data_IF_057977124993
#
_entry.id   IF_057977124993
#
_cell.length_a   1.000
_cell.length_b   1.000
_cell.length_c   1.000
_cell.angle_alpha   90.00
_cell.angle_beta   90.00
_cell.angle_gamma   90.00
#
_symmetry.space_group_name_H-M   'P 1'
#
loop_
_entity.id
_entity.type
_entity.pdbx_description
1 polymer ?
#
# COMPACT_ATOMS: atom_id res chain seq x y z
N UNK A 1 -18.63 9.70 -22.55
CA UNK A 1 -17.40 7.93 -22.59
C UNK A 1 -17.10 7.59 -20.64
N UNK A 2 -18.02 6.99 -20.47
CA UNK A 2 -17.86 6.13 -19.58
C UNK A 2 -17.17 4.67 -19.43
N UNK A 3 -15.72 4.61 -19.15
CA UNK A 3 -15.23 3.18 -19.86
C UNK A 3 -13.93 3.15 -18.82
N UNK A 4 -13.11 4.12 -18.62
CA UNK A 4 -11.96 4.02 -18.21
C UNK A 4 -11.41 4.67 -16.59
N UNK A 5 -12.16 4.78 -15.80
CA UNK A 5 -11.91 5.41 -14.66
C UNK A 5 -12.24 4.47 -13.43
N UNK A 6 -11.90 3.26 -13.52
CA UNK A 6 -11.93 2.37 -12.20
C UNK A 6 -10.05 2.02 -12.40
N UNK A 7 -10.22 1.16 -11.03
CA UNK A 7 -9.09 0.79 -10.39
C UNK A 7 -7.96 1.27 -10.56
N UNK A 8 -7.98 2.94 -10.51
CA UNK A 8 -6.82 4.25 -10.71
C UNK A 8 -6.80 4.56 -9.20
N UNK A 9 -5.13 4.65 -8.83
CA UNK A 9 -5.05 5.38 -7.89
C UNK A 9 -4.07 6.89 -8.29
N UNK A 10 -4.81 8.16 -7.69
CA UNK A 10 -3.81 9.19 -8.39
C UNK A 10 -3.47 9.85 -6.82
N UNK A 11 -2.39 10.13 -7.30
CA UNK A 11 -1.02 10.54 -6.60
C UNK A 11 -1.43 12.74 -6.13
N UNK A 12 -2.32 12.60 -5.46
CA UNK A 12 -2.34 14.02 -4.93
C UNK A 12 -1.45 14.51 -4.34
N UNK A 13 -0.66 13.79 -3.42
CA UNK A 13 0.03 14.26 -2.87
C UNK A 13 1.61 14.91 -3.15
N UNK A 14 2.51 15.67 -2.52
CA UNK A 14 3.85 16.51 -2.32
C UNK A 14 4.89 15.25 -2.77
N UNK A 15 4.52 14.16 -2.39
CA UNK A 15 5.68 12.97 -2.27
C UNK A 15 4.87 12.16 -3.25
N UNK A 16 6.13 11.43 -3.99
CA UNK A 16 5.95 9.85 -4.27
C UNK A 16 4.67 8.79 -3.81
N UNK A 17 3.93 8.27 -3.67
CA UNK A 17 3.26 7.06 -3.04
C UNK A 17 3.98 5.64 -3.83
N UNK A 18 3.84 4.89 -2.84
CA UNK A 18 4.55 3.60 -3.25
C UNK A 18 3.01 2.35 -2.65
N UNK A 19 2.60 1.60 -3.78
CA UNK A 19 1.70 0.68 -3.69
C UNK A 19 1.91 -0.36 -3.58
N UNK A 20 2.54 -1.10 -2.24
CA UNK A 20 2.30 -2.73 -2.71
C UNK A 20 1.08 -3.49 -2.11
N UNK A 21 1.59 -4.84 -2.96
CA UNK A 21 0.35 -5.82 -3.02
C UNK A 21 -1.32 -5.07 -2.52
N UNK A 22 -2.04 -5.20 -4.05
CA UNK A 22 -3.29 -5.63 -4.77
C UNK A 22 -3.26 -6.65 -4.08
N UNK A 23 -4.16 -7.24 -3.13
CA UNK A 23 -4.28 -8.28 -2.27
C UNK A 23 -5.73 -8.54 -2.67
N UNK A 24 -6.58 -9.57 -2.82
CA UNK A 24 -8.49 -10.62 -2.58
C UNK A 24 -8.59 -10.04 -1.66
N UNK A 25 -7.81 -9.86 -0.33
CA UNK A 25 -8.54 -9.14 1.06
C UNK A 25 -6.40 -9.91 2.18
N UNK A 26 -6.96 -8.92 3.19
CA UNK A 26 -5.99 -8.65 3.98
C UNK A 26 -4.73 -9.93 4.45
N UNK A 27 -6.16 -10.98 4.93
CA UNK A 27 -5.52 -12.32 4.86
C UNK A 27 -4.70 -13.77 4.26
N UNK A 28 -4.60 -13.02 2.80
CA UNK A 28 -4.21 -13.17 1.73
C UNK A 28 -2.14 -13.73 2.09
N UNK A 29 -1.90 -14.49 1.95
CA UNK A 29 -0.44 -14.81 2.03
C UNK A 29 0.71 -14.13 1.37
N UNK A 30 2.21 -13.98 2.08
CA UNK A 30 2.60 -13.32 1.35
C UNK A 30 3.22 -13.83 0.50
N UNK A 31 3.90 -14.94 0.63
CA UNK A 31 4.16 -16.21 0.02
C UNK A 31 3.50 -16.28 -1.66
N UNK A 32 2.57 -15.89 -1.58
CA UNK A 32 1.78 -16.06 -2.99
C UNK A 32 2.99 -14.93 -4.25
N UNK A 33 3.38 -14.15 -3.15
CA UNK A 33 4.11 -12.97 -3.90
C UNK A 33 5.39 -13.40 -4.67
N UNK A 34 5.76 -12.73 -5.60
CA UNK A 34 6.93 -13.31 -6.45
C UNK A 34 8.27 -12.48 -6.30
N UNK A 35 7.61 -11.26 -5.20
CA UNK A 35 8.80 -10.71 -5.09
C UNK A 35 9.77 -10.63 -3.99
N UNK A 36 10.67 -10.26 -3.64
CA UNK A 36 12.03 -10.21 -3.24
C UNK A 36 11.53 -10.41 -1.61
N UNK A 37 10.65 -10.97 -1.14
CA UNK A 37 10.11 -11.32 0.03
C UNK A 37 11.05 -11.41 1.10
N UNK A 38 12.07 -12.01 0.77
CA UNK A 38 13.35 -12.11 1.85
C UNK A 38 13.92 -11.21 2.19
N UNK A 39 14.14 -10.00 1.13
CA UNK A 39 13.99 -8.31 1.99
C UNK A 39 12.93 -7.79 2.91
N UNK A 40 11.71 -8.75 2.82
CA UNK A 40 10.64 -7.91 3.84
C UNK A 40 11.48 -8.89 5.34
N UNK A 41 11.06 -9.82 5.10
CA UNK A 41 11.74 -10.82 6.28
C UNK A 41 13.04 -10.36 7.14
N UNK A 42 14.24 -9.99 6.01
CA UNK A 42 15.00 -9.48 6.62
C UNK A 42 15.08 -8.18 7.39
N UNK A 43 14.30 -7.45 6.72
CA UNK A 43 14.24 -5.92 7.38
C UNK A 43 13.57 -6.54 8.62
N UNK A 44 12.24 -7.08 8.86
CA UNK A 44 11.21 -7.44 9.90
C UNK A 44 12.19 -7.86 10.76
N UNK A 45 13.12 -8.72 10.97
CA UNK A 45 14.55 -9.74 11.52
C UNK A 45 15.04 -8.34 12.38
N UNK A 46 15.57 -7.43 11.63
CA UNK A 46 16.14 -6.19 12.37
C UNK A 46 15.25 -4.96 12.99
N UNK A 47 14.45 -4.86 12.84
CA UNK A 47 13.52 -4.16 13.18
C UNK A 47 12.94 -4.89 14.50
N UNK A 48 12.87 -6.50 14.47
CA UNK A 48 12.33 -6.96 15.73
C UNK A 48 13.56 -6.97 16.90
N UNK A 49 14.66 -6.70 16.48
CA UNK A 49 16.16 -6.61 17.38
C UNK A 49 16.36 -5.12 17.81
N UNK A 50 15.23 -4.34 17.90
CA UNK A 50 15.39 -2.88 18.34
C UNK A 50 13.92 -2.57 18.88
N UNK A 51 13.05 -2.79 18.57
CA UNK A 51 11.46 -2.66 19.44
C UNK A 51 11.08 -4.09 20.42
N UNK A 52 10.64 -2.88 21.08
CA UNK A 52 9.90 -4.23 22.18
C UNK A 52 8.76 -5.10 21.24
N UNK A 53 8.96 -6.48 21.53
CA UNK A 53 8.36 -7.62 20.82
C UNK A 53 6.46 -7.33 21.39
N UNK A 54 6.10 -6.36 22.21
CA UNK A 54 4.74 -6.18 22.31
C UNK A 54 4.49 -5.31 21.39
N UNK A 55 4.83 -4.74 20.59
CA UNK A 55 4.56 -3.61 19.79
C UNK A 55 4.50 -4.22 18.47
N UNK A 56 4.99 -5.72 18.11
CA UNK A 56 5.78 -5.86 16.70
C UNK A 56 4.58 -7.53 16.45
N UNK A 57 4.04 -7.58 15.41
CA UNK A 57 3.75 -8.76 14.78
C UNK A 57 4.54 -10.76 15.25
N UNK A 58 3.91 -11.09 16.23
CA UNK A 58 4.57 -11.96 16.10
C UNK A 58 4.91 -13.08 14.85
N UNK A 59 3.90 -13.08 14.08
CA UNK A 59 4.16 -13.71 12.91
C UNK A 59 3.94 -12.50 11.57
N UNK A 60 4.78 -13.45 10.89
CA UNK A 60 4.90 -12.66 8.89
C UNK A 60 4.24 -13.46 8.10
N UNK A 61 3.27 -13.84 7.98
CA UNK A 61 2.20 -14.90 7.23
C UNK A 61 1.34 -13.97 6.24
N UNK A 62 0.80 -12.71 6.45
CA UNK A 62 -0.55 -12.60 5.84
C UNK A 62 -0.01 -10.98 5.09
N UNK A 63 -0.91 -10.29 4.00
CA UNK A 63 -0.47 -8.99 3.66
C UNK A 63 -0.64 -7.86 5.32
N UNK A 64 -1.85 -8.24 5.99
CA UNK A 64 -2.32 -7.59 7.12
C UNK A 64 -1.47 -7.46 7.79
N UNK A 65 0.20 -8.96 8.16
CA UNK A 65 1.18 -8.45 9.13
C UNK A 65 2.30 -7.48 8.18
N UNK A 66 2.12 -7.81 6.95
CA UNK A 66 3.24 -6.60 6.55
C UNK A 66 2.56 -5.28 7.01
N UNK A 67 1.17 -4.95 6.50
CA UNK A 67 0.28 -3.52 7.14
C UNK A 67 0.99 -2.93 8.51
N UNK A 68 1.21 -4.10 8.98
CA UNK A 68 1.15 -3.78 10.92
C UNK A 68 2.59 -4.07 10.89
N UNK A 69 3.36 -4.50 10.31
CA UNK A 69 4.79 -4.33 10.74
C UNK A 69 5.67 -2.73 9.78
N UNK A 70 4.70 -2.20 8.88
CA UNK A 70 5.29 -0.93 8.11
C UNK A 70 4.88 -0.19 8.85
N UNK A 71 3.55 0.15 9.27
CA UNK A 71 2.24 1.11 10.08
C UNK A 71 3.42 1.15 11.59
N UNK A 72 3.88 -0.27 12.13
CA UNK A 72 4.50 -0.20 13.26
C UNK A 72 6.17 0.77 12.98
N UNK A 73 6.99 0.60 12.02
CA UNK A 73 7.95 1.16 11.14
C UNK A 73 8.00 2.08 10.78
N UNK A 74 7.13 3.02 10.73
CA UNK A 74 6.38 4.30 10.26
C UNK A 74 6.59 5.30 11.54
N UNK A 75 5.76 4.75 12.51
CA UNK A 75 5.96 4.89 13.81
C UNK A 75 7.31 5.14 14.40
N UNK A 76 8.33 4.08 14.51
CA UNK A 76 9.51 3.97 14.84
C UNK A 76 10.40 4.74 13.87
N UNK A 77 9.96 5.12 12.65
CA UNK A 77 11.52 6.16 11.99
C UNK A 77 12.16 7.20 13.09
N UNK A 78 11.60 7.87 14.11
CA UNK A 78 12.01 8.77 14.57
C UNK A 78 12.93 8.42 15.82
N UNK A 79 12.73 6.96 16.30
CA UNK A 79 13.44 6.47 17.16
C UNK A 79 14.77 5.70 16.86
N UNK A 80 14.19 4.45 15.73
CA UNK A 80 14.88 3.80 15.00
C UNK A 80 15.03 3.50 13.70
N UNK A 81 15.85 4.95 12.96
CA UNK A 81 15.52 5.70 11.85
C UNK A 81 15.46 3.84 10.39
N UNK A 82 16.94 3.57 10.80
CA UNK A 82 17.97 3.17 10.28
C UNK A 82 16.74 1.28 10.27
N UNK A 83 16.17 0.51 11.02
CA UNK A 83 15.76 -0.84 11.20
C UNK A 83 14.58 0.02 10.07
N UNK A 84 13.27 0.40 10.96
CA UNK A 84 12.38 1.51 10.49
C UNK A 84 12.26 1.79 9.13
N UNK A 85 13.55 2.04 8.39
CA UNK A 85 13.66 2.54 6.62
C UNK A 85 13.80 1.03 6.24
N UNK A 86 14.30 0.58 7.13
CA UNK A 86 14.97 -1.24 6.09
C UNK A 86 13.61 -1.73 5.86
N UNK A 87 12.79 -1.93 7.02
CA UNK A 87 11.16 -2.33 6.22
C UNK A 87 10.63 -1.49 5.24
N UNK A 88 10.39 0.04 5.57
CA UNK A 88 9.76 1.14 4.40
C UNK A 88 10.50 0.45 2.95
N UNK A 89 11.53 0.83 3.17
CA UNK A 89 12.38 0.56 1.93
C UNK A 89 12.24 -1.17 0.80
N UNK A 90 12.30 -2.04 1.54
CA UNK A 90 11.86 -3.52 1.62
C UNK A 90 10.96 -3.50 0.60
N UNK A 91 9.45 -2.79 1.74
CA UNK A 91 8.13 -2.71 0.89
C UNK A 91 8.09 -1.25 -0.58
N UNK A 92 8.55 -0.52 -0.63
CA UNK A 92 8.88 0.26 -1.87
C UNK A 92 9.47 -0.53 -2.84
N UNK A 93 10.75 -1.54 -2.72
CA UNK A 93 11.23 -2.32 -3.85
C UNK A 93 10.28 -2.82 -4.40
N UNK A 94 9.15 -3.66 -3.48
CA UNK A 94 8.39 -4.83 -3.91
C UNK A 94 6.68 -3.61 -4.39
N UNK A 95 6.75 -2.79 -4.84
CA UNK A 95 5.98 -1.59 -4.78
C UNK A 95 5.63 -1.14 -6.27
N UNK A 96 4.34 -0.53 -6.94
CA UNK A 96 4.21 0.33 -8.05
C UNK A 96 4.70 1.67 -7.15
N UNK A 97 5.25 2.21 -7.69
CA UNK A 97 5.55 4.00 -7.35
C UNK A 97 4.78 4.67 -8.53
N UNK A 98 4.01 5.65 -7.69
CA UNK A 98 2.97 6.63 -8.12
C UNK A 98 3.67 7.67 -7.83
N UNK A 99 4.58 8.76 -8.94
CA UNK A 99 5.17 9.72 -8.92
C UNK A 99 4.42 11.03 -8.35
N UNK A 100 4.07 12.10 -7.53
CA UNK A 100 3.75 13.20 -7.78
C UNK A 100 3.13 13.76 -8.58
N UNK A 101 1.43 13.76 -8.86
CA UNK A 101 1.03 14.09 -9.28
C UNK A 101 0.41 13.32 -10.74
N UNK A 102 1.14 12.26 -10.55
CA UNK A 102 0.58 11.13 -11.21
C UNK A 102 -0.47 10.60 -11.04
N UNK A 103 -1.06 9.96 -11.97
CA UNK A 103 -2.36 8.36 -11.35
C UNK A 103 -1.76 7.46 -12.06
N UNK A 104 -1.74 5.79 -11.87
CA UNK A 104 -1.36 4.60 -12.28
C UNK A 104 -2.67 3.89 -12.04
N UNK A 105 -3.18 2.91 -13.13
CA UNK A 105 -3.92 1.55 -12.82
C UNK A 105 -3.38 0.79 -12.52
N UNK A 106 -3.81 0.50 -10.97
CA UNK A 106 -3.30 -0.54 -9.67
C UNK A 106 -3.36 -2.41 -10.66
N UNK A 107 -4.77 -2.26 -11.02
CA UNK A 107 -5.09 -3.78 -10.97
C UNK A 107 -4.79 -3.73 -12.76
N UNK A 108 -3.65 -4.14 -13.64
CA UNK A 108 -3.10 -4.78 -14.93
C UNK A 108 -2.32 -5.61 -14.73
N UNK A 109 -2.75 -6.06 -15.98
CA UNK A 109 -1.47 -7.18 -15.77
C UNK A 109 -0.01 -7.41 -15.47
N UNK A 110 0.36 -6.21 -15.96
CA UNK A 110 1.87 -5.43 -16.25
C UNK A 110 1.75 -5.27 -14.53
N UNK A 111 0.92 -4.37 -14.23
CA UNK A 111 1.01 -3.90 -12.90
C UNK A 111 1.46 -5.35 -11.69
N UNK A 112 0.59 -5.78 -11.61
CA UNK A 112 0.30 -7.08 -10.85
C UNK A 112 1.60 -8.40 -10.93
N UNK A 113 1.94 -8.50 -12.04
CA UNK A 113 2.69 -8.90 -12.86
C UNK A 113 4.63 -9.07 -11.98
N UNK A 114 4.80 -7.80 -11.77
CA UNK A 114 5.95 -7.52 -11.39
C UNK A 114 5.97 -7.74 -9.96
N UNK A 115 5.08 -8.40 -9.32
CA UNK A 115 4.65 -8.55 -8.14
C UNK A 115 4.43 -10.09 -7.44
N UNK A 116 3.10 -10.81 -8.35
CA UNK A 116 3.09 -11.75 -8.25
C UNK A 116 3.09 -13.06 -9.37
N UNK A 117 2.49 -14.08 -8.79
CA UNK A 117 2.83 -15.54 -9.92
C UNK A 117 1.45 -15.56 -10.83
N UNK A 118 1.71 -16.22 -11.87
CA UNK A 118 0.88 -15.95 -13.18
C UNK A 118 -0.43 -16.37 -12.59
N UNK A 119 -0.80 -17.05 -11.52
CA UNK A 119 -1.80 -17.79 -10.93
C UNK A 119 -2.81 -16.26 -10.34
N UNK A 120 -1.76 -15.41 -9.14
CA UNK A 120 -2.62 -14.76 -8.25
C UNK A 120 -2.53 -13.12 -8.85
N UNK A 121 -2.20 -13.87 -10.34
CA UNK A 121 -2.46 -12.44 -11.57
C UNK A 121 -3.57 -12.75 -12.05
N UNK A 122 -4.18 -13.63 -12.31
CA UNK A 122 -4.89 -13.86 -13.19
C UNK A 122 -6.30 -13.89 -12.09
N UNK A 123 -6.36 -14.04 -11.32
CA UNK A 123 -6.91 -14.10 -9.86
C UNK A 123 -7.80 -12.55 -9.45
N UNK A 124 -6.70 -11.80 -9.63
CA UNK A 124 -6.96 -10.81 -9.31
C UNK A 124 -7.36 -9.46 -9.99
N UNK A 125 -6.98 -9.93 -11.19
CA UNK A 125 -7.88 -9.15 -12.68
C UNK A 125 -9.08 -9.52 -12.93
N UNK A 126 -9.55 -11.08 -12.25
CA UNK A 126 -11.16 -10.96 -11.89
C UNK A 126 -11.77 -10.95 -11.19
N UNK A 127 -10.98 -10.63 -9.90
CA UNK A 127 -11.47 -10.08 -8.50
C UNK A 127 -12.31 -8.45 -8.60
N UNK A 128 -13.38 -8.21 -8.12
CA UNK A 128 -14.35 -7.10 -8.23
C UNK A 128 -13.44 -6.43 -7.20
N UNK A 129 -13.32 -6.82 -5.54
CA UNK A 129 -12.62 -6.17 -4.83
C UNK A 129 -11.64 -6.65 -4.37
N UNK A 130 -10.49 -5.42 -4.11
CA UNK A 130 -9.28 -6.04 -3.55
C UNK A 130 -8.48 -5.00 -2.52
N UNK A 131 -7.96 -5.46 -1.62
CA UNK A 131 -6.68 -5.02 -0.82
C UNK A 131 -5.98 -3.91 -1.77
N UNK A 132 -5.87 -2.88 -0.73
CA UNK A 132 -4.45 -2.19 -1.08
C UNK A 132 -3.84 -1.53 -0.03
N UNK A 133 -2.73 -1.73 -0.01
CA UNK A 133 -1.70 -1.10 0.86
C UNK A 133 -0.85 0.12 0.01
N UNK A 134 -0.85 1.10 0.81
CA UNK A 134 -0.77 2.46 0.49
C UNK A 134 0.50 3.04 1.63
N UNK A 135 1.84 3.30 1.14
CA UNK A 135 2.83 4.27 1.57
C UNK A 135 3.26 5.43 1.30
N UNK A 136 4.10 6.21 2.25
CA UNK A 136 4.40 7.29 1.19
C UNK A 136 5.98 7.40 1.26
N UNK A 137 6.18 8.31 -0.01
CA UNK A 137 7.95 8.44 -0.07
C UNK A 137 8.72 8.82 0.91
N UNK A 138 8.41 9.49 1.82
CA UNK A 138 8.96 9.67 3.02
C UNK A 138 8.44 8.05 4.46
N UNK A 139 8.10 7.91 4.01
CA UNK A 139 7.35 6.59 4.71
C UNK A 139 6.35 6.53 6.05
N UNK A 140 6.55 8.06 6.37
CA UNK A 140 5.40 8.53 7.60
C UNK A 140 3.99 8.08 7.60
N UNK A 141 3.49 7.87 6.36
CA UNK A 141 2.05 7.78 6.09
C UNK A 141 1.71 6.43 5.44
N UNK A 142 0.85 5.26 6.25
CA UNK A 142 0.64 3.99 5.65
C UNK A 142 -0.68 3.64 5.78
N UNK A 143 -1.42 3.24 4.53
CA UNK A 143 -2.88 2.90 4.70
C UNK A 143 -3.19 1.73 3.97
N UNK A 144 -4.45 0.61 4.74
CA UNK A 144 -4.58 -0.22 3.90
C UNK A 144 -5.82 -0.27 3.79
N UNK A 145 -6.63 -0.63 2.55
CA UNK A 145 -8.16 -0.50 2.37
C UNK A 145 -8.93 -1.25 1.02
N UNK A 146 -10.15 -1.60 1.38
CA UNK A 146 -10.65 -2.63 0.07
C UNK A 146 -11.16 -1.18 -1.02
N UNK A 147 -10.87 -1.82 -2.41
CA UNK A 147 -10.97 -0.55 -3.08
C UNK A 147 -12.42 -0.60 -3.61
N UNK A 148 -13.32 -1.83 -3.62
CA UNK A 148 -14.55 -1.93 -4.16
C UNK A 148 -14.64 -1.86 -5.29
N UNK A 149 -14.32 -2.23 -6.45
CA UNK A 149 -14.00 -2.91 -8.21
C UNK A 149 -14.07 -1.82 -8.84
N UNK A 150 -15.16 -0.80 -8.84
CA UNK A 150 -15.67 0.14 -10.07
C UNK A 150 -15.11 1.94 -9.87
N UNK A 151 -14.21 1.62 -8.31
CA UNK A 151 -14.04 3.17 -8.00
C UNK A 151 -12.23 3.39 -8.26
N UNK A 152 -11.87 4.75 -8.54
CA UNK A 152 -10.46 4.84 -8.33
C UNK A 152 -10.58 6.40 -6.98
N UNK A 153 -9.35 5.85 -6.37
CA UNK A 153 -8.69 6.54 -5.13
C UNK A 153 -7.91 7.88 -5.44
N UNK A 154 -7.61 8.73 -4.63
CA UNK A 154 -7.06 9.66 -4.60
C UNK A 154 -6.17 9.89 -3.14
N UNK A 155 -4.79 9.99 -3.23
CA UNK A 155 -4.16 9.74 -1.84
C UNK A 155 -3.72 11.44 -2.07
N UNK A 156 -4.53 11.89 -0.88
CA UNK A 156 -4.57 13.75 -1.21
C UNK A 156 -3.04 14.17 0.19
N UNK A 157 -2.75 15.68 0.15
CA UNK A 157 -1.99 16.28 1.30
C UNK A 157 -2.34 16.03 2.58
N UNK A 158 -3.55 16.11 2.34
CA UNK A 158 -4.62 16.60 4.01
C UNK A 158 -4.68 14.99 5.09
N UNK A 159 -4.10 14.34 4.35
CA UNK A 159 -4.16 13.04 5.63
C UNK A 159 -5.30 12.24 5.17
N UNK A 160 -5.88 12.05 4.15
CA UNK A 160 -6.52 11.21 3.59
C UNK A 160 -6.57 10.70 2.39
N UNK A 161 -7.29 9.37 2.08
CA UNK A 161 -7.53 8.50 1.24
C UNK A 161 -8.54 8.66 0.37
N UNK A 162 -9.17 9.58 -0.16
CA UNK A 162 -10.73 9.51 -0.47
C UNK A 162 -10.47 9.04 -2.27
N UNK A 163 -12.15 8.86 -1.91
CA UNK A 163 -12.62 8.11 -3.50
C UNK A 163 -12.65 9.57 -4.88
N UNK A 164 -12.73 9.05 -5.83
CA UNK A 164 -12.75 10.07 -6.95
C UNK A 164 -13.70 9.83 -7.44
N UNK A 165 -14.40 10.99 -8.02
CA UNK A 165 -15.82 10.89 -8.39
C UNK A 165 -15.92 10.11 -10.05
N UNK A 166 -17.01 9.44 -9.69
CA UNK A 166 -16.70 8.47 -11.23
C UNK A 166 -16.89 9.23 -12.60
N UNK A 167 -16.09 8.80 -13.40
CA UNK A 167 -15.16 9.07 -14.22
C UNK A 167 -14.58 10.08 -14.27
N UNK A 168 -13.77 10.45 -13.34
CA UNK A 168 -12.91 11.52 -12.84
C UNK A 168 -11.70 10.50 -12.06
N UNK A 169 -10.96 11.14 -12.06
CA UNK A 169 -9.48 11.01 -11.56
C UNK A 169 -8.64 11.54 -10.76
N UNK A 170 -9.12 13.09 -10.44
CA UNK A 170 -8.67 14.01 -9.87
C UNK A 170 -9.84 14.70 -9.18
N UNK A 171 -10.45 14.35 -9.04
CA UNK A 171 -11.86 15.29 -8.32
C UNK A 171 -12.51 14.24 -7.15
N UNK A 172 -12.54 14.39 -6.19
CA UNK A 172 -13.02 14.10 -4.96
C UNK A 172 -14.52 13.90 -4.98
N UNK A 173 -14.94 12.75 -4.84
CA UNK A 173 -16.57 11.97 -4.86
C UNK A 173 -17.07 12.94 -3.99
N UNK A 174 -18.37 13.35 -3.67
CA UNK A 174 -19.34 13.87 -2.93
C UNK A 174 -19.82 13.25 -1.89
N UNK A 175 -19.72 11.90 -1.99
CA UNK A 175 -20.53 10.97 -0.84
C UNK A 175 -19.41 9.22 -0.77
N UNK A 176 -18.08 9.42 -0.85
CA UNK A 176 -17.52 8.44 -1.20
C UNK A 176 -16.59 8.18 -0.85
N UNK A 177 -15.96 7.17 0.22
CA UNK A 177 -14.85 6.48 0.98
C UNK A 177 -13.90 7.21 1.35
N UNK A 178 -13.52 7.49 2.72
CA UNK A 178 -12.35 8.00 2.87
C UNK A 178 -11.73 7.27 3.79
N UNK A 179 -10.56 7.19 4.03
CA UNK A 179 -9.50 6.45 4.43
C UNK A 179 -8.62 7.29 5.38
N UNK A 180 -8.19 6.83 6.38
CA UNK A 180 -7.31 7.96 6.91
C UNK A 180 -5.78 7.69 6.86
N UNK A 181 -5.31 8.42 6.47
CA UNK A 181 -3.73 8.31 5.65
C UNK A 181 -2.86 9.25 6.54
N UNK A 182 -2.97 9.98 7.98
CA UNK A 182 -2.08 10.55 8.82
C UNK A 182 -0.84 10.31 8.92
N UNK A 183 -0.12 10.99 9.16
CA UNK A 183 1.46 10.56 9.77
C UNK A 183 1.51 9.95 10.86
N UNK A 184 1.73 8.80 11.12
CA UNK A 184 2.15 7.57 12.35
C UNK A 184 3.09 8.33 13.44
N UNK A 185 3.39 9.66 13.36
CA UNK A 185 4.61 9.97 14.22
C UNK A 185 4.50 11.43 14.68
N UNK A 186 3.38 12.03 14.28
CA UNK A 186 3.31 13.45 14.93
C UNK A 186 3.21 13.39 16.51
N UNK A 187 4.15 13.92 17.42
CA UNK A 187 3.99 14.47 18.69
C UNK A 187 3.00 15.45 18.44
#
# INVERSE_FOLDING_TARGET
MAGDSAGHIANATNDDIFTVMVSLNPNWEIADFTTNVNLLFAAIKEIKQVANDEDLPNTFVTIRDLYEFTKISAKLLSIYPEPALAVINAFKKNSIRISSGQYKQVKTRDALGSYLNKSGTEYLLKANTVSLMVVSGDGQRVAMYNTNSEYSWIAADNGEIVRAKDGSIGQQGPQAGVVDWSTMGGN
#
